data_IF_833249715857
#
_entry.id   IF_833249715857
#
_cell.length_a   1.000
_cell.length_b   1.000
_cell.length_c   1.000
_cell.angle_alpha   90.00
_cell.angle_beta   90.00
_cell.angle_gamma   90.00
#
_symmetry.space_group_name_H-M   'P 1'
#
loop_
_entity.id
_entity.type
_entity.pdbx_description
1 polymer ?
#
# COMPACT_ATOMS: atom_id res chain seq x y z
N UNK A 1 36.14 12.41 -43.20
CA UNK A 1 35.03 11.07 -43.52
C UNK A 1 34.27 10.70 -42.54
N UNK A 2 32.89 11.31 -41.70
CA UNK A 2 32.50 10.02 -40.61
C UNK A 2 31.13 9.04 -40.88
N UNK A 3 31.30 7.81 -41.27
CA UNK A 3 30.55 6.93 -41.70
C UNK A 3 29.24 7.22 -40.39
N UNK A 4 28.26 7.60 -40.80
CA UNK A 4 26.83 7.01 -39.71
C UNK A 4 25.99 5.84 -40.33
N UNK A 5 26.51 4.97 -39.70
CA UNK A 5 25.50 3.73 -39.58
C UNK A 5 24.09 4.22 -39.49
N UNK A 6 23.32 4.45 -40.40
CA UNK A 6 21.60 4.36 -39.90
C UNK A 6 21.09 3.08 -39.63
N UNK A 7 21.23 2.42 -38.18
CA UNK A 7 20.09 1.34 -37.87
C UNK A 7 18.50 1.90 -37.71
N UNK A 8 18.43 0.86 -39.21
CA UNK A 8 16.86 1.16 -39.02
C UNK A 8 16.25 0.37 -38.30
N UNK A 9 15.02 0.45 -37.84
CA UNK A 9 14.33 -0.20 -37.13
C UNK A 9 13.66 -1.23 -37.42
N UNK A 10 13.82 -2.54 -36.61
CA UNK A 10 13.65 -3.71 -37.29
C UNK A 10 11.98 -3.75 -36.94
N UNK A 11 11.28 -3.95 -38.02
CA UNK A 11 9.98 -4.12 -37.89
C UNK A 11 10.06 -5.44 -37.43
N UNK A 12 9.31 -5.67 -36.28
CA UNK A 12 8.80 -6.90 -35.82
C UNK A 12 7.61 -7.78 -36.70
N UNK A 13 7.65 -8.94 -36.98
CA UNK A 13 6.43 -9.82 -37.31
C UNK A 13 5.58 -9.69 -36.86
N UNK A 14 4.12 -9.56 -37.54
CA UNK A 14 3.11 -9.73 -37.23
C UNK A 14 2.79 -10.40 -35.98
N UNK A 15 3.17 -12.01 -36.13
CA UNK A 15 3.23 -13.11 -35.28
C UNK A 15 3.60 -12.44 -33.73
N UNK A 16 5.07 -11.73 -34.01
CA UNK A 16 5.27 -11.81 -32.21
C UNK A 16 4.29 -10.79 -31.92
N UNK A 17 3.95 -9.64 -32.94
CA UNK A 17 2.94 -8.10 -32.38
C UNK A 17 2.08 -8.94 -31.39
N UNK A 18 1.24 -10.23 -32.34
CA UNK A 18 0.21 -10.60 -31.75
C UNK A 18 0.09 -11.36 -30.29
N UNK A 19 1.76 -12.01 -30.53
CA UNK A 19 1.63 -12.65 -29.40
C UNK A 19 1.72 -11.91 -28.20
N UNK A 20 2.74 -10.76 -28.23
CA UNK A 20 3.08 -10.07 -27.51
C UNK A 20 1.70 -9.53 -26.60
N UNK A 21 0.85 -8.72 -27.81
CA UNK A 21 -0.62 -8.25 -27.52
C UNK A 21 -1.36 -9.60 -26.76
N UNK A 22 -1.01 -10.80 -26.76
CA UNK A 22 -2.09 -11.98 -25.73
C UNK A 22 -1.41 -11.84 -24.94
N UNK A 23 -0.16 -12.13 -24.66
CA UNK A 23 0.49 -11.90 -23.45
C UNK A 23 0.07 -10.92 -22.23
N UNK A 24 0.60 -9.52 -22.76
CA UNK A 24 -0.58 -8.12 -22.22
C UNK A 24 -1.52 -8.00 -21.82
N UNK A 25 -2.64 -8.54 -22.34
CA UNK A 25 -4.25 -8.73 -22.18
C UNK A 25 -4.21 -10.02 -21.57
N UNK A 26 -2.99 -11.09 -21.12
CA UNK A 26 -3.87 -12.10 -20.43
C UNK A 26 -3.28 -11.34 -18.55
N UNK A 27 -1.89 -10.69 -18.99
CA UNK A 27 -1.43 -10.06 -17.76
C UNK A 27 -2.58 -8.89 -17.27
N UNK A 28 -3.07 -8.22 -18.35
CA UNK A 28 -4.05 -7.17 -17.39
C UNK A 28 -5.19 -7.66 -16.93
N UNK A 29 -5.60 -9.05 -16.77
CA UNK A 29 -6.95 -9.94 -16.31
C UNK A 29 -6.36 -10.35 -14.74
N UNK A 30 -5.02 -10.67 -14.36
CA UNK A 30 -4.63 -11.11 -13.04
C UNK A 30 -4.89 -9.83 -12.01
N UNK A 31 -5.87 -10.73 -11.12
CA UNK A 31 -5.93 -9.82 -9.73
C UNK A 31 -4.71 -9.70 -9.01
N UNK A 32 -4.66 -8.19 -8.38
CA UNK A 32 -3.46 -8.07 -7.96
C UNK A 32 -3.76 -7.42 -6.91
N UNK A 33 -2.81 -7.04 -5.62
CA UNK A 33 -2.61 -6.07 -4.69
C UNK A 33 -1.95 -4.73 -5.52
N UNK A 34 -3.10 -3.64 -5.03
CA UNK A 34 -2.71 -2.33 -5.49
C UNK A 34 -2.59 -1.07 -4.24
N UNK A 35 -1.26 -0.60 -4.23
CA UNK A 35 -1.80 1.06 -3.08
C UNK A 35 -2.00 1.73 -4.38
N UNK A 36 -3.15 3.21 -4.05
CA UNK A 36 -3.48 4.24 -4.55
C UNK A 36 -3.21 5.10 -3.53
N UNK A 37 -2.24 6.50 -4.06
CA UNK A 37 -2.14 7.69 -3.38
C UNK A 37 -3.19 8.98 -3.77
N UNK A 38 -3.83 9.24 -2.46
CA UNK A 38 -4.96 10.05 -2.79
C UNK A 38 -4.45 12.00 -2.19
N UNK A 39 -4.76 13.16 -2.86
CA UNK A 39 -4.51 13.86 -2.31
C UNK A 39 -5.61 14.64 -2.28
N UNK A 40 -5.66 15.11 -1.20
CA UNK A 40 -7.54 15.65 -1.18
C UNK A 40 -7.53 17.05 -0.40
N UNK A 41 -8.55 17.90 -0.28
CA UNK A 41 -8.57 18.68 0.96
C UNK A 41 -9.24 18.15 1.83
N UNK A 42 -8.98 18.70 3.40
CA UNK A 42 -8.92 18.51 4.33
C UNK A 42 -10.16 18.80 5.23
N UNK A 43 -11.61 18.58 4.45
CA UNK A 43 -12.71 18.96 4.83
C UNK A 43 -14.03 18.31 4.75
N UNK A 44 -14.86 18.49 5.56
CA UNK A 44 -15.87 17.51 5.52
C UNK A 44 -16.61 16.97 4.48
N UNK A 45 -17.11 15.76 4.74
CA UNK A 45 -17.35 14.58 4.03
C UNK A 45 -15.79 14.63 2.48
N UNK A 46 -15.27 14.93 2.84
CA UNK A 46 -14.02 14.53 1.16
C UNK A 46 -13.69 13.24 1.52
N UNK A 47 -13.53 12.53 2.53
CA UNK A 47 -13.13 10.96 2.57
C UNK A 47 -14.38 10.40 2.48
N UNK A 48 -15.59 10.69 2.99
CA UNK A 48 -16.62 10.04 2.71
C UNK A 48 -17.21 9.70 1.16
N UNK A 49 -16.86 10.93 0.39
CA UNK A 49 -16.93 10.89 -1.19
C UNK A 49 -15.82 9.61 -1.84
N UNK A 50 -14.90 9.39 -1.46
CA UNK A 50 -13.85 9.13 -1.93
C UNK A 50 -14.15 7.21 -1.59
N UNK A 51 -14.91 6.81 -0.41
CA UNK A 51 -15.01 5.59 0.21
C UNK A 51 -16.55 5.13 -0.41
N UNK A 52 -17.76 6.17 -0.93
CA UNK A 52 -18.88 6.13 -1.67
C UNK A 52 -18.45 5.62 -3.03
N UNK A 53 -17.38 6.33 -3.44
CA UNK A 53 -17.26 5.68 -5.12
C UNK A 53 -16.46 4.16 -5.25
N UNK A 54 -15.61 3.70 -4.22
CA UNK A 54 -15.62 2.35 -3.94
C UNK A 54 -16.74 1.67 -3.61
N UNK A 55 -17.60 1.94 -2.90
CA UNK A 55 -18.90 1.75 -2.53
C UNK A 55 -19.70 1.20 -3.39
N UNK A 56 -20.03 2.37 -4.21
CA UNK A 56 -20.70 1.94 -5.18
C UNK A 56 -20.76 1.45 -6.37
N UNK A 57 -19.49 1.34 -6.69
CA UNK A 57 -18.48 0.05 -7.59
C UNK A 57 -18.10 -1.03 -6.90
N UNK A 58 -18.83 -1.53 -5.95
CA UNK A 58 -18.64 -2.82 -5.49
C UNK A 58 -16.85 -3.07 -5.09
N UNK A 59 -15.78 -1.92 -5.08
CA UNK A 59 -14.66 -2.18 -5.08
C UNK A 59 -14.59 -2.71 -3.35
N UNK A 60 -13.73 -3.55 -3.05
CA UNK A 60 -12.85 -3.52 -1.55
C UNK A 60 -11.85 -2.16 -1.52
N UNK A 61 -12.02 -2.01 -0.16
CA UNK A 61 -11.07 -1.01 0.74
C UNK A 61 -9.94 -2.25 1.98
N UNK A 62 -8.99 -2.59 1.13
CA UNK A 62 -7.91 -3.25 2.35
C UNK A 62 -7.71 -2.61 3.60
N UNK A 63 -6.84 -2.17 3.05
CA UNK A 63 -6.36 -0.94 4.01
C UNK A 63 -6.77 0.41 3.54
N UNK A 64 -6.86 1.68 4.81
CA UNK A 64 -6.91 2.69 4.62
C UNK A 64 -5.94 3.92 5.48
N UNK A 65 -5.51 4.27 4.83
CA UNK A 65 -4.78 5.71 5.97
C UNK A 65 -4.62 6.58 5.14
N UNK A 66 -5.36 7.39 6.12
CA UNK A 66 -5.22 9.46 5.93
C UNK A 66 -4.81 9.85 7.44
N UNK A 67 -4.08 10.99 6.34
CA UNK A 67 -3.79 11.77 7.18
C UNK A 67 -3.27 13.60 6.48
N UNK A 68 -3.59 14.44 7.47
CA UNK A 68 -3.30 16.08 6.62
C UNK A 68 -1.20 16.05 6.67
N UNK A 69 -1.10 16.35 5.73
CA UNK A 69 0.36 16.24 5.01
C UNK A 69 1.07 18.39 5.47
N UNK A 70 0.09 19.37 4.30
CA UNK A 70 0.25 20.11 4.82
C UNK A 70 0.39 21.22 6.02
N UNK A 71 1.37 21.55 6.20
CA UNK A 71 1.62 22.98 7.37
C UNK A 71 0.26 23.26 7.87
N UNK A 72 -0.72 24.00 7.49
CA UNK A 72 -1.80 24.75 7.52
C UNK A 72 -3.09 23.72 7.35
N UNK A 73 -2.87 22.19 7.15
CA UNK A 73 -3.89 21.01 7.38
C UNK A 73 -5.01 20.86 6.48
N UNK A 74 -4.70 21.88 5.41
CA UNK A 74 -5.86 22.15 4.47
C UNK A 74 -5.52 20.80 3.82
N UNK A 75 -4.21 19.94 3.38
CA UNK A 75 -4.32 19.10 2.36
C UNK A 75 -4.60 17.46 3.43
N UNK A 76 -4.97 16.95 2.99
CA UNK A 76 -4.57 15.02 3.54
C UNK A 76 -4.27 14.27 2.29
N UNK A 77 -3.51 13.73 2.77
CA UNK A 77 -2.83 12.65 2.16
C UNK A 77 -3.90 10.93 2.21
N UNK A 78 -4.53 10.47 1.79
CA UNK A 78 -5.03 8.97 1.82
C UNK A 78 -4.31 7.99 0.64
N UNK A 79 -3.53 6.90 1.38
CA UNK A 79 -3.26 5.79 0.83
C UNK A 79 -4.45 4.94 1.35
N UNK A 80 -4.66 4.24 -0.21
CA UNK A 80 -5.50 2.97 -0.07
C UNK A 80 -4.95 1.93 -0.56
N UNK A 81 -5.36 0.56 -0.45
CA UNK A 81 -5.11 -0.78 -0.60
C UNK A 81 -6.34 -1.12 -1.28
N UNK A 82 -6.41 -1.88 -2.00
CA UNK A 82 -7.28 -2.94 -2.80
C UNK A 82 -6.78 -3.56 -3.95
N UNK A 83 -7.61 -4.89 -4.03
CA UNK A 83 -7.28 -5.49 -4.83
C UNK A 83 -8.32 -6.02 -6.23
N UNK A 84 -7.53 -5.51 -7.51
CA UNK A 84 -8.18 -5.13 -8.54
C UNK A 84 -7.43 -6.14 -9.76
N UNK A 85 -7.64 -5.69 -11.19
CA UNK A 85 -7.08 -5.42 -12.27
C UNK A 85 -6.31 -4.65 -12.79
N UNK A 86 -5.00 -4.08 -13.57
CA UNK A 86 -4.25 -2.96 -13.85
C UNK A 86 -5.61 -1.73 -14.07
N UNK A 87 -6.12 -2.43 -15.24
CA UNK A 87 -7.64 -1.92 -16.00
C UNK A 87 -8.58 -1.30 -14.87
N UNK A 88 -8.83 -1.69 -13.83
CA UNK A 88 -9.94 -1.93 -12.75
C UNK A 88 -9.31 -0.47 -12.29
N UNK A 89 -7.69 -0.52 -11.42
CA UNK A 89 -7.12 0.43 -10.68
C UNK A 89 -7.20 1.41 -11.57
N UNK A 90 -6.84 1.60 -12.93
CA UNK A 90 -6.67 2.69 -13.43
C UNK A 90 -7.98 3.43 -13.38
N UNK A 91 -8.93 2.61 -14.04
CA UNK A 91 -10.09 3.42 -13.96
C UNK A 91 -10.47 4.14 -12.59
N UNK A 92 -10.19 3.15 -11.43
CA UNK A 92 -10.74 4.06 -9.74
C UNK A 92 -9.86 5.26 -9.94
N UNK A 93 -8.76 5.70 -10.58
CA UNK A 93 -7.64 6.45 -10.23
C UNK A 93 -8.22 8.01 -11.18
N UNK A 94 -8.54 7.31 -11.95
CA UNK A 94 -9.52 8.71 -13.09
C UNK A 94 -10.80 9.37 -12.47
N UNK A 95 -11.29 8.01 -11.82
CA UNK A 95 -12.59 8.15 -11.09
C UNK A 95 -12.27 9.32 -9.55
N UNK A 96 -11.51 8.98 -8.73
CA UNK A 96 -10.83 9.69 -8.22
C UNK A 96 -10.61 10.97 -8.56
N UNK A 97 -9.58 11.12 -9.74
CA UNK A 97 -9.61 12.29 -10.06
C UNK A 97 -10.95 13.73 -10.48
N UNK A 98 -12.34 12.75 -10.78
CA UNK A 98 -13.62 13.76 -10.78
C UNK A 98 -13.98 14.24 -9.67
N UNK A 99 -13.64 13.99 -8.40
CA UNK A 99 -14.24 13.99 -6.86
C UNK A 99 -13.82 15.44 -7.15
N UNK A 100 -14.38 16.40 -6.90
CA UNK A 100 -14.12 17.88 -6.17
C UNK A 100 -12.75 18.26 -5.54
N UNK A 101 -13.02 17.71 -4.09
CA UNK A 101 -12.10 18.01 -3.21
C UNK A 101 -10.44 17.32 -3.57
N UNK A 102 -10.19 16.30 -4.91
CA UNK A 102 -9.37 15.63 -4.89
C UNK A 102 -8.19 16.43 -5.98
N UNK A 103 -7.04 16.67 -5.08
CA UNK A 103 -5.84 17.33 -6.52
C UNK A 103 -4.98 16.22 -7.22
N UNK A 104 -5.13 15.19 -6.89
CA UNK A 104 -4.47 14.35 -7.51
C UNK A 104 -4.70 12.54 -7.00
N UNK A 105 -4.57 12.35 -8.03
CA UNK A 105 -4.46 10.46 -7.22
C UNK A 105 -3.02 9.49 -8.50
N UNK A 106 -3.13 9.03 -7.89
CA UNK A 106 -2.16 7.57 -8.51
C UNK A 106 -1.43 6.51 -8.02
N UNK A 107 -1.46 5.75 -8.55
CA UNK A 107 -1.02 4.19 -8.72
C UNK A 107 0.47 3.98 -8.24
N UNK A 108 0.60 3.27 -6.79
CA UNK A 108 2.09 3.69 -6.70
C UNK A 108 2.60 2.18 -6.85
N UNK A 109 2.05 1.00 -7.28
CA UNK A 109 2.28 -0.10 -7.14
C UNK A 109 3.15 -0.87 -8.56
N UNK A 110 3.38 0.62 -9.82
CA UNK A 110 3.33 0.14 -11.22
C UNK A 110 5.04 0.51 -10.83
N UNK A 111 5.95 0.09 -12.37
CA UNK A 111 7.19 -0.40 -12.52
C UNK A 111 8.40 0.61 -11.80
N UNK A 112 8.04 1.39 -10.99
CA UNK A 112 9.06 2.27 -10.69
C UNK A 112 9.41 1.95 -9.53
N UNK A 113 8.33 0.90 -8.56
CA UNK A 113 8.29 0.75 -7.44
C UNK A 113 7.95 1.95 -6.21
N UNK A 114 7.42 1.46 -5.12
CA UNK A 114 7.53 2.50 -4.15
C UNK A 114 7.69 1.86 -2.77
N UNK A 115 7.71 2.70 -1.44
CA UNK A 115 7.79 2.06 -0.73
C UNK A 115 6.69 2.57 0.61
N UNK A 116 6.73 1.38 1.55
CA UNK A 116 5.38 0.95 2.52
C UNK A 116 6.25 0.92 3.83
N UNK A 117 5.33 1.55 4.87
CA UNK A 117 5.39 1.15 5.88
C UNK A 117 3.92 1.32 6.34
N UNK A 118 4.10 0.56 7.75
CA UNK A 118 2.54 -0.10 8.47
C UNK A 118 3.16 -0.01 10.06
N UNK A 119 2.83 0.54 10.81
CA UNK A 119 2.68 0.14 12.27
C UNK A 119 1.63 -0.27 12.81
N UNK A 120 1.98 -1.55 13.56
CA UNK A 120 1.25 -2.33 14.19
C UNK A 120 1.74 -2.12 16.04
N UNK A 121 0.43 -1.74 16.66
CA UNK A 121 0.43 -2.10 18.16
C UNK A 121 -0.08 -3.78 18.86
N UNK A 122 0.94 -4.21 18.73
CA UNK A 122 0.25 -6.12 19.50
C UNK A 122 0.71 -5.84 21.15
N UNK A 123 -0.99 -6.78 21.52
CA UNK A 123 -0.34 -7.12 23.10
C UNK A 123 -0.84 -8.58 23.45
N UNK A 124 0.59 -8.98 24.07
CA UNK A 124 0.73 -10.35 24.28
C UNK A 124 0.02 -10.26 25.99
N UNK A 125 -0.61 -11.69 26.27
CA UNK A 125 -0.79 -11.82 27.54
C UNK A 125 -0.50 -12.98 28.10
N UNK A 126 0.29 -12.84 29.12
CA UNK A 126 1.30 -13.65 29.93
C UNK A 126 2.24 -13.39 30.29
N UNK A 127 3.29 -14.28 31.08
CA UNK A 127 4.22 -14.26 31.28
C UNK A 127 5.46 -13.36 30.76
N UNK A 128 6.68 -12.84 31.62
CA UNK A 128 7.72 -12.27 30.71
C UNK A 128 8.25 -13.02 30.64
N UNK A 129 8.64 -14.49 30.55
CA UNK A 129 9.23 -15.31 29.30
C UNK A 129 8.91 -15.25 28.13
N UNK A 130 7.22 -15.07 27.91
CA UNK A 130 6.73 -15.74 27.20
C UNK A 130 6.95 -14.44 26.15
N UNK A 131 6.80 -13.48 26.31
CA UNK A 131 6.86 -12.15 25.84
C UNK A 131 8.42 -11.88 25.40
N UNK A 132 9.01 -12.20 26.19
CA UNK A 132 10.58 -12.14 25.12
C UNK A 132 11.27 -13.39 24.48
N UNK A 133 10.14 -14.64 24.75
CA UNK A 133 10.32 -14.94 23.57
C UNK A 133 9.71 -14.89 22.38
N UNK A 134 8.17 -14.43 22.49
CA UNK A 134 7.89 -13.45 21.12
C UNK A 134 8.84 -12.49 20.66
N UNK A 135 9.38 -11.72 21.41
CA UNK A 135 9.80 -10.70 20.66
C UNK A 135 11.15 -11.08 19.83
N UNK A 136 12.14 -12.44 20.35
CA UNK A 136 13.14 -13.14 19.80
C UNK A 136 12.68 -14.28 17.97
N UNK A 137 11.13 -14.40 18.46
CA UNK A 137 10.25 -14.99 17.30
C UNK A 137 10.61 -14.19 16.18
N UNK A 138 10.08 -13.57 16.12
CA UNK A 138 9.68 -11.77 15.03
C UNK A 138 11.08 -11.53 14.58
N UNK A 139 12.23 -12.30 15.02
CA UNK A 139 13.45 -11.90 14.55
C UNK A 139 13.82 -10.57 14.00
N UNK A 140 14.17 -10.77 12.45
CA UNK A 140 14.79 -8.99 12.15
C UNK A 140 13.69 -7.92 11.92
N UNK A 141 12.39 -7.94 12.47
CA UNK A 141 11.09 -6.96 12.10
C UNK A 141 11.53 -6.15 13.24
N UNK A 142 11.05 -4.77 12.89
CA UNK A 142 11.61 -3.85 13.46
C UNK A 142 10.59 -3.73 14.91
N UNK A 143 11.14 -4.10 16.06
CA UNK A 143 10.06 -4.17 17.38
C UNK A 143 10.62 -3.92 18.43
N UNK A 144 9.44 -3.32 19.15
CA UNK A 144 10.13 -1.95 20.54
C UNK A 144 9.15 -2.78 21.09
N UNK A 145 8.95 -2.70 22.68
CA UNK A 145 8.19 -2.80 23.77
C UNK A 145 8.18 -1.10 24.08
N UNK A 146 6.44 -1.02 23.87
CA UNK A 146 6.24 -0.01 24.45
C UNK A 146 5.22 0.14 25.61
N UNK A 147 4.62 -0.26 25.98
CA UNK A 147 4.35 -0.56 27.55
C UNK A 147 3.82 -2.22 27.99
N UNK A 148 4.27 -2.07 29.04
CA UNK A 148 4.25 -3.53 30.01
C UNK A 148 3.74 -3.22 31.72
N UNK A 149 2.46 -3.62 31.51
CA UNK A 149 1.49 -4.54 33.04
C UNK A 149 1.63 -5.44 33.45
N UNK A 150 1.87 -5.81 34.54
CA UNK A 150 1.86 -7.38 34.85
C UNK A 150 2.13 -8.41 34.27
N UNK A 151 0.89 -8.68 33.58
CA UNK A 151 1.53 -10.15 32.44
C UNK A 151 0.59 -9.91 31.41
N UNK A 152 0.94 -8.28 30.71
CA UNK A 152 0.54 -7.59 29.83
C UNK A 152 1.69 -6.84 29.32
N UNK A 153 1.81 -6.80 27.78
CA UNK A 153 3.09 -6.33 27.11
C UNK A 153 2.57 -6.25 25.61
N UNK A 154 2.72 -4.93 25.62
CA UNK A 154 2.73 -4.17 24.09
C UNK A 154 4.15 -4.18 23.32
N UNK A 155 4.01 -3.88 22.34
CA UNK A 155 4.72 -3.95 21.34
C UNK A 155 4.46 -3.37 20.02
N UNK A 156 5.08 -2.04 19.82
CA UNK A 156 5.43 -1.43 18.53
C UNK A 156 6.26 -2.83 17.22
N UNK A 157 5.26 -2.85 16.40
CA UNK A 157 6.14 -3.73 14.92
C UNK A 157 5.65 -2.47 13.68
N UNK A 158 7.12 -2.27 13.39
CA UNK A 158 6.77 -1.11 11.90
C UNK A 158 7.70 -2.73 10.79
N UNK A 159 6.55 -2.47 9.76
CA UNK A 159 7.10 -3.22 8.58
C UNK A 159 6.73 -2.75 7.21
N UNK A 160 6.74 -3.79 6.20
CA UNK A 160 5.96 -3.47 5.42
C UNK A 160 4.52 -4.41 5.67
N UNK A 161 3.60 -4.66 4.87
CA UNK A 161 2.53 -5.66 4.89
C UNK A 161 2.68 -6.81 5.34
N UNK A 162 3.68 -7.27 4.53
CA UNK A 162 4.60 -8.96 4.81
C UNK A 162 4.83 -9.31 5.87
N UNK A 163 5.56 -8.05 6.10
CA UNK A 163 6.52 -8.21 7.81
C UNK A 163 5.51 -8.26 8.84
N UNK A 164 4.14 -7.53 8.59
CA UNK A 164 3.44 -7.15 9.93
C UNK A 164 2.62 -8.34 10.20
N UNK A 165 1.79 -8.53 8.96
CA UNK A 165 1.18 -10.18 8.67
C UNK A 165 1.98 -11.29 9.02
N UNK A 166 3.14 -11.68 9.07
CA UNK A 166 4.09 -12.47 9.23
C UNK A 166 4.97 -12.35 11.15
N UNK A 167 4.86 -11.50 11.46
CA UNK A 167 4.84 -10.91 12.85
C UNK A 167 3.51 -11.54 13.45
N UNK A 168 2.19 -10.67 13.03
CA UNK A 168 0.84 -11.28 14.00
C UNK A 168 0.94 -12.79 13.74
N UNK A 169 1.00 -13.57 12.78
CA UNK A 169 0.92 -14.52 12.99
C UNK A 169 2.26 -15.55 13.38
N UNK A 170 3.13 -15.30 13.71
CA UNK A 170 4.02 -15.51 15.09
C UNK A 170 3.90 -15.80 16.20
N UNK A 171 3.33 -14.39 16.39
CA UNK A 171 2.41 -14.50 18.10
C UNK A 171 1.36 -14.61 18.31
N UNK A 172 0.64 -15.26 17.25
CA UNK A 172 -1.00 -15.97 17.85
C UNK A 172 -0.17 -17.15 18.68
N UNK A 173 0.81 -17.51 18.15
CA UNK A 173 1.65 -18.69 19.59
C UNK A 173 2.29 -18.72 20.86
N UNK A 174 2.03 -16.94 21.07
CA UNK A 174 2.73 -16.23 22.05
C UNK A 174 1.77 -15.62 22.67
N UNK A 175 0.79 -16.12 22.71
CA UNK A 175 -0.64 -15.52 23.81
C UNK A 175 -0.94 -14.20 23.11
N UNK A 176 -0.56 -14.10 21.72
CA UNK A 176 -1.76 -12.80 21.00
C UNK A 176 -3.62 -12.47 21.96
N UNK A 177 -2.97 -11.04 22.17
CA UNK A 177 -4.60 -10.82 23.02
C UNK A 177 -5.22 -9.83 21.53
N UNK A 178 -4.50 -8.78 21.39
CA UNK A 178 -4.96 -7.59 20.53
C UNK A 178 -3.82 -6.85 19.54
N UNK A 179 -4.50 -6.72 18.24
CA UNK A 179 -3.33 -6.38 17.26
C UNK A 179 -4.04 -5.15 16.78
N UNK A 180 -3.51 -4.02 16.75
CA UNK A 180 -4.19 -2.69 16.19
C UNK A 180 -3.15 -2.40 15.04
N UNK A 181 -3.68 -1.52 13.88
CA UNK A 181 -3.01 -1.40 12.54
C UNK A 181 -3.38 -0.37 12.14
N UNK A 182 -2.12 0.60 11.37
CA UNK A 182 -2.67 1.92 11.20
C UNK A 182 -3.09 1.63 9.69
N UNK A 183 -2.89 0.56 8.60
CA UNK A 183 -2.52 0.41 7.36
C UNK A 183 -1.57 1.26 6.93
N UNK A 184 -1.42 1.25 5.74
CA UNK A 184 0.22 1.28 5.00
C UNK A 184 -0.11 3.11 4.56
N UNK A 185 1.20 3.78 4.96
CA UNK A 185 1.52 4.58 4.38
C UNK A 185 2.67 4.28 3.50
N UNK A 186 2.71 4.94 2.12
CA UNK A 186 3.18 4.53 0.94
C UNK A 186 3.63 5.54 0.04
N UNK A 187 4.73 5.98 -0.14
CA UNK A 187 4.99 6.90 -1.37
C UNK A 187 6.50 6.34 -2.44
N UNK A 188 6.32 6.60 -3.85
CA UNK A 188 7.13 6.93 -4.91
C UNK A 188 8.74 6.72 -4.06
N UNK A 189 9.45 5.66 -5.12
CA UNK A 189 11.02 5.74 -5.17
C UNK A 189 11.26 7.01 -5.73
N UNK A 190 12.39 7.30 -5.08
CA UNK A 190 13.69 7.69 -5.90
C UNK A 190 12.98 9.87 -6.20
N UNK A 191 12.58 10.26 -7.18
CA UNK A 191 11.95 11.53 -7.54
C UNK A 191 10.82 11.91 -7.51
N UNK A 192 10.01 10.69 -8.53
CA UNK A 192 8.60 11.22 -8.45
C UNK A 192 8.20 11.21 -7.38
N UNK A 193 6.74 12.14 -7.70
CA UNK A 193 5.77 12.68 -6.67
C UNK A 193 4.74 13.20 -7.17
N UNK A 194 3.55 12.81 -6.14
CA UNK A 194 2.36 12.75 -6.16
C UNK A 194 1.49 14.35 -6.64
N UNK A 195 2.54 14.93 -6.87
CA UNK A 195 2.11 16.54 -7.32
C UNK A 195 3.49 17.29 -7.40
#
# INVERSE_FOLDING_TARGET
>A
MKFYLEVKPKVMSPKILTQCNFINKKMSDIIKKHVIAVLIDNEFGALARVVELFSARGYNIETLCVAPISSDKKISRITITTYGTDKTVELICKLLERIVPVHASAELTSDIGYIERELALVQIVGEKKLALEAQKAIGNIRCQLVDQEADSWVFEIIGNSQEIESAVKILENYGLATVSRTGIAAGFKGKKRLY
#
